data_IF_741677575925
#
_entry.id   IF_741677575925
#
_cell.length_a   1.000
_cell.length_b   1.000
_cell.length_c   1.000
_cell.angle_alpha   90.00
_cell.angle_beta   90.00
_cell.angle_gamma   90.00
#
_symmetry.space_group_name_H-M   'P 1'
#
loop_
_entity.id
_entity.type
_entity.pdbx_description
1 polymer ?
#
# COMPACT_ATOMS: atom_id res chain seq x y z
N UNK A 1 -35.46 27.82 -40.10
CA UNK A 1 -34.31 28.89 -39.38
C UNK A 1 -34.06 27.74 -37.41
N UNK A 2 -35.34 27.48 -36.88
CA UNK A 2 -35.04 26.92 -35.36
C UNK A 2 -34.43 25.32 -35.71
N UNK A 3 -34.87 24.81 -36.60
CA UNK A 3 -34.30 23.27 -36.52
C UNK A 3 -32.64 23.79 -36.39
N UNK A 4 -31.62 24.25 -37.20
CA UNK A 4 -30.68 24.27 -37.74
C UNK A 4 -29.90 25.00 -36.58
N UNK A 5 -30.34 25.67 -35.98
CA UNK A 5 -30.13 26.91 -34.52
C UNK A 5 -29.83 25.81 -33.49
N UNK A 6 -30.45 24.92 -33.34
CA UNK A 6 -30.77 24.32 -32.24
C UNK A 6 -29.65 22.81 -32.22
N UNK A 7 -29.17 22.24 -33.89
CA UNK A 7 -28.48 21.27 -34.00
C UNK A 7 -27.40 21.59 -33.72
N UNK A 8 -26.54 23.16 -34.26
CA UNK A 8 -25.33 23.66 -34.20
C UNK A 8 -25.29 23.83 -32.40
N UNK A 9 -26.21 24.64 -31.25
CA UNK A 9 -26.07 24.23 -30.44
C UNK A 9 -25.47 23.01 -29.62
N UNK A 10 -26.30 21.82 -29.91
CA UNK A 10 -26.43 20.93 -29.38
C UNK A 10 -24.67 19.81 -29.56
N UNK A 11 -24.62 20.10 -30.99
CA UNK A 11 -22.86 19.79 -31.41
C UNK A 11 -21.99 20.89 -30.71
N UNK A 12 -22.06 21.78 -30.35
CA UNK A 12 -21.04 22.82 -29.48
C UNK A 12 -20.90 22.42 -28.01
N UNK A 13 -22.34 21.40 -27.57
CA UNK A 13 -22.24 21.20 -26.34
C UNK A 13 -21.62 19.81 -26.11
N UNK A 14 -21.59 19.01 -27.12
CA UNK A 14 -20.76 17.74 -27.02
C UNK A 14 -19.80 17.90 -27.28
N UNK A 15 -19.13 18.79 -28.21
CA UNK A 15 -17.74 18.58 -28.36
C UNK A 15 -16.87 19.51 -27.36
N UNK A 16 -17.54 20.04 -26.27
CA UNK A 16 -17.09 20.51 -25.37
C UNK A 16 -17.21 19.85 -24.55
N UNK A 17 -18.46 18.67 -24.41
CA UNK A 17 -18.23 17.87 -22.83
C UNK A 17 -16.97 16.79 -23.33
N UNK A 18 -16.93 16.39 -24.64
CA UNK A 18 -15.69 15.50 -25.50
C UNK A 18 -14.49 15.81 -24.59
N UNK A 19 -14.07 17.21 -24.92
CA UNK A 19 -13.04 18.39 -24.71
C UNK A 19 -12.76 17.81 -23.04
N UNK A 20 -13.86 17.74 -22.29
CA UNK A 20 -13.67 18.12 -20.42
C UNK A 20 -13.62 16.35 -20.36
N UNK A 21 -13.96 16.05 -20.90
CA UNK A 21 -14.05 14.20 -20.52
C UNK A 21 -12.52 13.52 -21.31
N UNK A 22 -12.03 13.89 -22.22
CA UNK A 22 -10.57 13.89 -22.25
C UNK A 22 -9.34 14.40 -21.84
N UNK A 23 -9.78 15.70 -21.22
CA UNK A 23 -8.74 16.46 -20.19
C UNK A 23 -8.92 15.62 -19.11
N UNK A 24 -10.19 15.22 -18.78
CA UNK A 24 -10.04 14.53 -17.55
C UNK A 24 -9.76 13.17 -17.36
N UNK A 25 -10.03 12.64 -18.38
CA UNK A 25 -8.46 10.89 -18.79
C UNK A 25 -7.21 11.67 -18.57
N UNK A 26 -6.89 12.27 -19.38
CA UNK A 26 -5.24 12.63 -19.24
C UNK A 26 -4.83 12.92 -17.86
N UNK A 27 -5.75 13.88 -17.42
CA UNK A 27 -5.44 14.42 -15.86
C UNK A 27 -5.48 12.41 -14.84
N UNK A 28 -5.87 12.02 -14.92
CA UNK A 28 -6.20 10.80 -14.55
C UNK A 28 -4.97 9.69 -15.06
N UNK A 29 -4.87 9.49 -15.80
CA UNK A 29 -3.67 9.00 -16.62
C UNK A 29 -1.95 9.55 -16.31
N UNK A 30 -1.87 11.05 -16.11
CA UNK A 30 -0.97 11.46 -15.80
C UNK A 30 -1.01 11.05 -14.38
N UNK A 31 -1.81 11.45 -13.49
CA UNK A 31 -1.86 10.56 -11.94
C UNK A 31 -1.55 9.22 -11.63
N UNK A 32 -2.28 8.17 -12.66
CA UNK A 32 -1.77 7.05 -12.26
C UNK A 32 -0.70 6.69 -12.37
N UNK A 33 0.44 7.49 -13.92
CA UNK A 33 1.97 6.78 -14.28
C UNK A 33 2.65 7.72 -12.76
N UNK A 34 2.54 8.98 -12.07
CA UNK A 34 3.36 9.31 -11.25
C UNK A 34 3.22 8.15 -9.97
N UNK A 35 1.96 7.65 -9.94
CA UNK A 35 1.66 6.95 -8.87
C UNK A 35 2.49 5.80 -8.64
N UNK A 36 2.48 5.19 -10.01
CA UNK A 36 3.20 3.99 -10.52
C UNK A 36 4.82 4.39 -10.84
N UNK A 37 5.45 5.49 -11.07
CA UNK A 37 6.65 5.54 -11.17
C UNK A 37 7.39 5.57 -9.85
N UNK A 38 6.45 6.35 -8.82
CA UNK A 38 6.87 6.45 -7.25
C UNK A 38 6.54 5.32 -6.47
N UNK A 39 6.42 4.23 -7.24
CA UNK A 39 6.06 3.09 -6.55
C UNK A 39 7.36 2.12 -6.40
N UNK A 40 7.87 2.51 -8.18
CA UNK A 40 9.19 1.78 -8.63
C UNK A 40 10.35 2.16 -8.04
N UNK A 41 10.28 3.71 -7.50
CA UNK A 41 11.67 4.30 -7.18
C UNK A 41 11.25 4.01 -5.45
N UNK A 42 10.52 3.84 -5.23
CA UNK A 42 10.35 3.34 -3.48
C UNK A 42 10.66 2.02 -3.71
N UNK A 43 10.39 1.24 -4.57
CA UNK A 43 10.46 -0.50 -4.45
C UNK A 43 12.30 -0.43 -4.63
N UNK A 44 12.92 0.56 -5.67
CA UNK A 44 14.63 0.41 -5.66
C UNK A 44 15.25 1.04 -4.76
N UNK A 45 14.71 2.28 -4.00
CA UNK A 45 15.55 2.33 -2.45
C UNK A 45 15.38 1.58 -1.40
N UNK A 46 14.54 0.43 -1.51
CA UNK A 46 13.73 -0.16 -0.17
C UNK A 46 15.28 -1.25 -0.66
N UNK A 47 15.10 -1.84 -1.86
CA UNK A 47 16.17 -2.32 -2.11
C UNK A 47 17.43 -2.27 -1.85
N UNK A 48 18.19 -1.14 -2.39
CA UNK A 48 19.40 -0.61 -2.02
C UNK A 48 19.54 -0.28 -0.42
N UNK A 49 18.58 0.40 0.24
CA UNK A 49 18.57 0.55 2.15
C UNK A 49 18.79 -1.18 2.23
N UNK A 50 18.12 -2.04 1.80
CA UNK A 50 18.40 -3.16 2.46
C UNK A 50 19.81 -3.98 2.44
N UNK A 51 20.48 -3.47 1.25
CA UNK A 51 21.65 -3.80 1.04
C UNK A 51 22.96 -3.27 1.81
N UNK A 52 22.26 -1.96 1.92
CA UNK A 52 23.41 -0.85 2.68
C UNK A 52 23.10 -1.57 4.42
N UNK A 53 22.03 -1.36 4.47
CA UNK A 53 21.96 -1.64 5.76
C UNK A 53 22.10 -3.38 6.98
N UNK A 54 22.37 -3.91 6.11
CA UNK A 54 22.81 -5.31 6.30
C UNK A 54 21.69 -6.27 6.79
N UNK A 55 20.39 -5.84 6.22
CA UNK A 55 18.86 -6.30 6.28
C UNK A 55 18.39 -6.66 7.86
N UNK A 56 19.54 -7.14 8.63
CA UNK A 56 19.53 -8.09 10.17
C UNK A 56 18.17 -6.89 10.86
N UNK A 57 17.34 -5.99 10.83
CA UNK A 57 17.13 -5.34 11.62
C UNK A 57 15.17 -4.38 10.20
N UNK A 58 15.89 -4.66 9.24
CA UNK A 58 14.58 -4.24 8.21
C UNK A 58 13.44 -4.68 8.29
N UNK A 59 13.47 -6.25 8.68
CA UNK A 59 11.63 -6.29 8.86
C UNK A 59 11.51 -5.94 10.46
N UNK A 60 12.06 -5.65 11.39
CA UNK A 60 11.91 -5.01 12.66
C UNK A 60 11.05 -3.62 12.40
N UNK A 61 11.48 -2.63 11.70
CA UNK A 61 11.45 -1.23 10.55
C UNK A 61 10.08 -1.22 10.17
N UNK A 62 9.90 -1.95 9.37
CA UNK A 62 8.94 -2.61 8.59
C UNK A 62 7.40 -2.85 9.31
N UNK A 63 7.85 -3.86 10.63
CA UNK A 63 6.90 -4.10 11.68
C UNK A 63 6.71 -2.87 12.63
N UNK A 64 7.40 -2.19 13.02
CA UNK A 64 6.35 -1.11 13.53
C UNK A 64 5.80 0.08 12.43
N UNK A 65 6.19 0.10 11.29
CA UNK A 65 5.69 1.25 10.73
C UNK A 65 3.84 0.28 10.33
N UNK A 66 3.82 -0.99 10.06
CA UNK A 66 2.51 -1.50 10.17
C UNK A 66 1.75 -1.14 11.25
N UNK A 67 2.56 -1.51 12.27
CA UNK A 67 1.52 -1.64 13.76
C UNK A 67 1.14 -0.16 13.53
N UNK A 68 2.04 1.18 13.43
CA UNK A 68 1.50 2.47 13.64
C UNK A 68 0.35 2.50 12.86
N UNK A 69 0.73 2.24 11.33
CA UNK A 69 -0.07 2.73 10.45
C UNK A 69 -1.59 1.98 10.59
N UNK A 70 -1.98 0.78 11.44
CA UNK A 70 -3.16 0.29 12.03
C UNK A 70 -3.46 0.51 13.14
N UNK A 71 -3.06 1.41 13.66
CA UNK A 71 -3.90 1.90 14.70
C UNK A 71 -4.45 3.62 14.40
N UNK A 72 -3.49 3.85 13.56
CA UNK A 72 -3.85 5.23 12.77
C UNK A 72 -5.52 4.48 11.61
N UNK A 73 -5.55 3.83 11.18
CA UNK A 73 -6.68 3.52 10.15
C UNK A 73 -7.09 3.68 11.96
N UNK A 74 -7.45 2.35 12.75
CA UNK A 74 -8.34 2.43 13.87
C UNK A 74 -8.77 3.91 14.49
N UNK A 75 -8.11 4.92 14.58
CA UNK A 75 -8.18 6.54 14.78
C UNK A 75 -9.18 6.62 14.24
N UNK A 76 -8.52 6.48 12.71
CA UNK A 76 -9.72 7.64 11.97
C UNK A 76 -10.74 7.22 11.69
N UNK A 77 -11.03 5.36 11.57
CA UNK A 77 -11.92 5.13 11.49
C UNK A 77 -13.03 5.43 12.54
N UNK A 78 -12.42 5.56 13.77
CA UNK A 78 -13.39 5.84 14.78
C UNK A 78 -14.02 7.40 15.24
N UNK A 79 -12.92 8.09 14.13
CA UNK A 79 -13.47 9.74 14.14
C UNK A 79 -14.21 10.24 12.79
N UNK A 80 -14.77 9.06 11.91
CA UNK A 80 -15.28 8.99 10.89
C UNK A 80 -14.93 9.48 9.55
N UNK A 81 -13.62 8.98 10.06
CA UNK A 81 -12.29 9.65 8.62
C UNK A 81 -12.48 8.55 7.79
N UNK A 82 -11.85 9.41 6.86
CA UNK A 82 -11.90 8.40 5.98
C UNK A 82 -10.31 7.79 5.39
N UNK A 83 -10.44 6.07 6.41
CA UNK A 83 -9.00 5.66 6.39
C UNK A 83 -8.39 4.52 5.08
N UNK A 84 -8.85 5.02 4.71
CA UNK A 84 -8.24 3.61 2.85
C UNK A 84 -6.92 4.18 2.66
N UNK A 85 -5.87 5.09 3.17
CA UNK A 85 -4.91 5.19 2.66
C UNK A 85 -4.07 4.18 4.28
N UNK A 86 -4.71 4.63 5.04
CA UNK A 86 -3.97 3.60 6.38
C UNK A 86 -3.74 2.38 6.58
N UNK A 87 -5.09 1.85 5.91
CA UNK A 87 -5.20 0.33 5.55
C UNK A 87 -4.65 -0.46 4.42
N UNK A 88 -4.20 0.86 3.37
CA UNK A 88 -3.42 0.15 2.39
C UNK A 88 -1.84 0.42 2.91
N UNK A 89 -1.43 1.29 3.43
CA UNK A 89 -0.08 1.11 4.08
C UNK A 89 0.26 0.25 5.08
N UNK A 90 -0.37 0.02 6.12
CA UNK A 90 -0.22 -1.20 6.49
C UNK A 90 -0.47 -2.28 6.46
N UNK A 91 -1.19 -2.60 5.33
CA UNK A 91 -1.39 -3.88 4.69
C UNK A 91 0.00 -4.39 4.12
N UNK A 92 0.36 -3.18 3.11
CA UNK A 92 1.65 -3.42 2.35
C UNK A 92 3.09 -3.69 3.35
N UNK A 93 3.22 -2.70 4.57
CA UNK A 93 4.14 -2.92 5.24
C UNK A 93 4.24 -4.13 6.04
N UNK A 94 2.70 -4.30 6.28
CA UNK A 94 2.76 -5.99 6.74
C UNK A 94 3.72 -7.08 5.82
N UNK A 95 2.95 -6.80 4.43
CA UNK A 95 4.00 -7.80 3.38
C UNK A 95 5.42 -7.31 3.59
N UNK A 96 5.93 -5.96 3.57
CA UNK A 96 7.47 -6.02 3.35
C UNK A 96 7.95 -6.67 4.76
N UNK A 97 7.26 -6.38 5.95
CA UNK A 97 8.01 -7.49 7.01
C UNK A 97 8.08 -8.56 7.12
N UNK A 98 7.24 -9.61 5.83
CA UNK A 98 7.14 -10.96 5.73
C UNK A 98 8.58 -10.59 4.95
N UNK A 99 8.35 -10.29 3.92
CA UNK A 99 9.41 -11.07 2.90
C UNK A 99 10.67 -10.04 3.00
N UNK A 100 11.01 -9.26 4.29
CA UNK A 100 12.29 -8.98 4.65
C UNK A 100 12.83 -9.82 5.67
N UNK A 101 11.94 -10.67 6.38
CA UNK A 101 12.39 -11.43 7.25
C UNK A 101 12.78 -13.05 6.76
N UNK A 102 12.11 -12.75 4.96
CA UNK A 102 12.17 -14.29 4.64
C UNK A 102 13.36 -14.26 3.97
N UNK A 103 13.89 -12.79 3.77
CA UNK A 103 15.10 -12.10 3.05
C UNK A 103 16.56 -12.68 3.72
N UNK A 104 15.99 -12.19 4.82
CA UNK A 104 16.84 -12.41 6.29
C UNK A 104 17.15 -14.14 6.41
N UNK A 105 16.06 -14.87 6.49
CA UNK A 105 16.39 -15.78 6.65
C UNK A 105 17.18 -16.73 5.80
N UNK A 106 16.63 -16.20 4.58
CA UNK A 106 18.05 -16.70 3.41
C UNK A 106 19.31 -16.99 3.33
N UNK A 107 19.60 -15.31 3.93
CA UNK A 107 20.75 -15.14 4.58
C UNK A 107 21.66 -15.80 5.38
N UNK A 108 20.95 -16.72 6.48
CA UNK A 108 21.66 -17.56 6.97
C UNK A 108 21.82 -18.17 6.55
N UNK A 109 21.08 -19.09 5.70
CA UNK A 109 21.09 -20.40 5.19
C UNK A 109 22.19 -20.10 3.95
N UNK A 110 22.73 -19.07 3.25
CA UNK A 110 23.63 -18.79 2.52
C UNK A 110 24.88 -19.00 3.36
N UNK A 111 24.98 -18.25 4.20
CA UNK A 111 25.85 -17.65 5.51
C UNK A 111 26.47 -19.15 5.91
N UNK A 112 25.41 -20.16 6.03
CA UNK A 112 25.66 -21.47 7.06
C UNK A 112 25.60 -21.20 8.07
N UNK A 113 24.58 -20.23 8.56
CA UNK A 113 24.64 -20.23 10.25
C UNK A 113 23.51 -20.85 10.70
N UNK A 114 24.00 -22.17 10.56
CA UNK A 114 22.51 -22.97 11.45
C UNK A 114 21.91 -22.72 12.57
N UNK A 115 22.50 -21.72 13.54
CA UNK A 115 22.80 -21.23 15.00
C UNK A 115 21.91 -20.38 15.32
N UNK A 116 22.19 -19.45 14.22
CA UNK A 116 21.11 -18.05 13.89
C UNK A 116 19.39 -18.60 13.08
N UNK A 117 19.51 -19.72 12.49
CA UNK A 117 18.18 -20.04 11.76
C UNK A 117 17.74 -20.91 12.58
N UNK A 118 18.15 -21.79 13.71
CA UNK A 118 17.32 -22.50 14.70
C UNK A 118 17.13 -21.73 15.84
N UNK A 119 17.57 -20.75 16.51
CA UNK A 119 17.47 -20.10 17.27
C UNK A 119 16.43 -19.00 17.21
N UNK A 120 16.13 -18.45 15.94
CA UNK A 120 15.50 -17.02 15.98
C UNK A 120 14.19 -17.78 14.91
N UNK A 121 13.97 -18.53 14.03
CA UNK A 121 13.19 -19.15 13.26
C UNK A 121 11.73 -18.89 14.01
N UNK A 122 12.00 -20.00 14.93
CA UNK A 122 10.48 -20.55 15.76
C UNK A 122 10.32 -19.82 16.03
N UNK A 123 10.94 -18.45 16.85
CA UNK A 123 9.75 -17.44 17.75
C UNK A 123 9.21 -16.79 16.95
N UNK A 124 10.38 -15.81 15.85
CA UNK A 124 9.92 -15.18 14.92
C UNK A 124 8.74 -15.02 14.24
N UNK A 125 9.31 -16.73 13.57
CA UNK A 125 7.64 -17.01 13.16
C UNK A 125 6.09 -16.87 13.50
N UNK A 126 6.28 -17.30 14.90
CA UNK A 126 4.84 -16.57 15.72
C UNK A 126 4.46 -15.43 16.17
N UNK A 127 5.66 -14.68 16.00
CA UNK A 127 5.22 -13.36 16.02
C UNK A 127 4.86 -12.79 14.85
N UNK A 128 5.41 -13.39 13.59
CA UNK A 128 5.19 -12.88 11.86
C UNK A 128 3.47 -13.41 11.97
N UNK A 129 2.84 -14.48 12.48
CA UNK A 129 2.14 -15.00 11.76
C UNK A 129 0.54 -14.14 13.46
N UNK A 130 1.28 -13.55 14.18
CA UNK A 130 0.08 -13.02 15.11
C UNK A 130 0.13 -11.79 14.33
N UNK A 131 1.13 -10.78 13.81
CA UNK A 131 1.38 -9.73 13.29
C UNK A 131 0.32 -10.09 12.18
N UNK A 132 0.44 -10.84 11.37
CA UNK A 132 -0.17 -10.97 10.02
C UNK A 132 -1.83 -10.69 10.52
N UNK A 133 -1.91 -12.01 11.41
CA UNK A 133 -3.65 -11.98 11.27
C UNK A 133 -4.00 -11.04 11.90
N UNK A 134 -3.42 -10.46 12.90
CA UNK A 134 -3.72 -8.97 13.94
C UNK A 134 -3.95 -7.89 12.80
N UNK A 135 -3.26 -7.34 11.86
CA UNK A 135 -3.32 -7.10 10.71
C UNK A 135 -4.24 -7.05 9.89
N UNK A 136 -4.61 -8.24 9.55
CA UNK A 136 -5.72 -8.59 8.31
C UNK A 136 -6.94 -8.20 9.11
N UNK A 137 -7.17 -8.97 10.54
CA UNK A 137 -8.56 -8.29 11.26
C UNK A 137 -8.65 -6.92 11.39
N UNK A 138 -7.90 -6.13 12.15
CA UNK A 138 -7.99 -4.81 12.02
C UNK A 138 -8.09 -3.84 10.96
N UNK A 139 -7.55 -4.60 9.46
CA UNK A 139 -7.77 -3.71 8.65
C UNK A 139 -9.39 -4.20 8.06
N UNK A 140 -9.71 -5.42 8.55
CA UNK A 140 -11.08 -5.38 7.70
C UNK A 140 -12.03 -5.36 8.60
N UNK A 141 -12.17 -5.05 9.88
CA UNK A 141 -13.02 -4.16 11.07
C UNK A 141 -13.17 -3.16 10.65
N UNK A 142 -12.47 -2.33 10.16
CA UNK A 142 -12.35 -0.83 9.42
C UNK A 142 -13.05 -0.86 8.17
N UNK A 143 -12.96 -1.97 7.49
CA UNK A 143 -13.73 -1.99 6.04
C UNK A 143 -15.37 -2.33 6.15
N UNK A 144 -15.98 -3.01 7.53
CA UNK A 144 -16.85 -3.30 7.69
C UNK A 144 -17.95 -2.37 7.85
N UNK A 145 -16.92 -1.49 9.11
CA UNK A 145 -17.98 -0.12 9.76
C UNK A 145 -18.14 0.90 8.60
N UNK A 146 -17.61 0.63 7.95
CA UNK A 146 -17.88 1.80 7.04
C UNK A 146 -18.98 1.77 5.98
N UNK A 147 -19.36 0.36 6.08
CA UNK A 147 -20.39 -0.40 5.11
C UNK A 147 -22.41 -0.06 5.56
N UNK A 148 -22.58 0.48 6.39
CA UNK A 148 -23.70 0.65 6.94
C UNK A 148 -23.54 2.43 6.92
N UNK A 149 -23.55 3.05 5.63
CA UNK A 149 -24.16 4.40 5.42
C UNK A 149 -24.64 4.12 4.18
#
# INVERSE_FOLDING_TARGET
>A
MSKEHNEKVVNEIIEYANSEIEKSKKKYLIILLTVLISVVILSIALLLAFTVINGQVMWLFFGIIAIITALMNVISTLRHREAKWFRFISLSFTIFTLCSFYAQAAQWVLAKDWSALMDVLPSTSNILWFLTIASVLINSISLFMKNDR
#
